data_IF_463438266679
#
_entry.id   IF_463438266679
#
_cell.length_a   1.000
_cell.length_b   1.000
_cell.length_c   1.000
_cell.angle_alpha   90.00
_cell.angle_beta   90.00
_cell.angle_gamma   90.00
#
_symmetry.space_group_name_H-M   'P 1'
#
loop_
_entity.id
_entity.type
_entity.pdbx_description
1 polymer ?
#
# COMPACT_ATOMS: atom_id res chain seq x y z
N UNK A 1 65.67 -11.45 -26.26
CA UNK A 1 63.60 -12.09 -26.16
C UNK A 1 63.18 -11.29 -24.52
N UNK A 2 63.73 -11.31 -23.73
CA UNK A 2 63.77 -11.11 -22.26
C UNK A 2 62.77 -9.94 -21.64
N UNK A 3 63.75 -8.49 -22.69
CA UNK A 3 63.12 -7.17 -22.02
C UNK A 3 62.00 -7.15 -22.98
N UNK A 4 61.51 -7.57 -24.04
CA UNK A 4 60.10 -7.53 -25.11
C UNK A 4 58.99 -8.47 -24.19
N UNK A 5 59.54 -9.70 -24.12
CA UNK A 5 58.45 -10.31 -22.89
C UNK A 5 57.91 -9.70 -21.53
N UNK A 6 59.09 -8.61 -20.98
CA UNK A 6 58.97 -7.94 -19.87
C UNK A 6 57.49 -6.64 -19.75
N UNK A 7 58.17 -6.43 -21.12
CA UNK A 7 57.88 -5.30 -21.70
C UNK A 7 56.03 -5.08 -22.14
N UNK A 8 55.65 -6.55 -22.42
CA UNK A 8 54.50 -6.89 -23.13
C UNK A 8 53.79 -7.15 -21.83
N UNK A 9 54.43 -7.87 -21.05
CA UNK A 9 53.58 -8.42 -19.45
C UNK A 9 52.58 -6.77 -18.73
N UNK A 10 54.21 -5.96 -18.90
CA UNK A 10 53.57 -4.62 -18.23
C UNK A 10 52.52 -3.63 -18.53
N UNK A 11 52.52 -3.67 -20.14
CA UNK A 11 51.05 -3.10 -20.75
C UNK A 11 50.21 -3.74 -20.77
N UNK A 12 49.76 -5.41 -20.78
CA UNK A 12 49.13 -5.89 -20.34
C UNK A 12 48.45 -5.63 -19.00
N UNK A 13 49.67 -5.88 -18.30
CA UNK A 13 48.87 -4.96 -16.54
C UNK A 13 48.22 -3.79 -16.68
N UNK A 14 49.31 -2.74 -17.27
CA UNK A 14 48.51 -1.59 -17.28
C UNK A 14 46.99 -1.50 -18.32
N UNK A 15 46.75 -2.37 -19.03
CA UNK A 15 45.67 -2.77 -19.70
C UNK A 15 44.29 -3.21 -18.50
N UNK A 16 44.94 -4.09 -17.35
CA UNK A 16 44.48 -4.67 -17.07
C UNK A 16 43.24 -3.80 -15.60
N UNK A 17 44.52 -3.10 -15.50
CA UNK A 17 44.45 -1.75 -14.00
C UNK A 17 43.22 -0.85 -14.71
N UNK A 18 43.30 -0.50 -15.95
CA UNK A 18 42.29 0.74 -16.68
C UNK A 18 41.17 -0.07 -17.15
N UNK A 19 41.02 -0.95 -17.47
CA UNK A 19 39.82 -1.69 -17.85
C UNK A 19 38.68 -1.76 -16.25
N UNK A 20 39.82 -2.21 -15.26
CA UNK A 20 39.16 -2.38 -13.71
C UNK A 20 38.74 -1.17 -13.01
N UNK A 21 39.31 -0.32 -13.74
CA UNK A 21 39.22 1.13 -13.07
C UNK A 21 37.50 1.90 -13.61
N UNK A 22 37.91 1.28 -14.61
CA UNK A 22 36.67 1.80 -15.41
C UNK A 22 35.38 1.24 -15.44
N UNK A 23 35.38 -0.14 -14.91
CA UNK A 23 34.32 -0.73 -14.13
C UNK A 23 34.02 -0.21 -12.86
N UNK A 24 34.88 -0.18 -11.97
CA UNK A 24 34.72 0.42 -10.89
C UNK A 24 34.18 1.57 -10.58
N UNK A 25 34.15 2.40 -11.70
CA UNK A 25 33.57 3.80 -11.89
C UNK A 25 32.36 4.15 -12.47
N UNK A 26 31.96 2.92 -12.90
CA UNK A 26 30.78 2.70 -13.77
C UNK A 26 29.49 1.75 -12.92
N UNK A 27 30.18 0.81 -12.16
CA UNK A 27 29.46 0.50 -10.20
C UNK A 27 29.02 1.37 -9.35
N UNK A 28 29.98 2.38 -9.24
CA UNK A 28 29.69 3.31 -8.51
C UNK A 28 28.90 4.51 -8.73
N UNK A 29 28.75 4.84 -10.68
CA UNK A 29 27.43 5.44 -11.07
C UNK A 29 26.15 4.67 -10.72
N UNK A 30 26.49 3.12 -11.01
CA UNK A 30 25.11 2.53 -11.12
C UNK A 30 24.46 2.59 -9.70
N UNK A 31 25.56 2.27 -8.50
CA UNK A 31 25.20 2.33 -7.59
C UNK A 31 24.24 4.04 -6.55
N UNK A 32 24.84 4.84 -7.42
CA UNK A 32 24.30 6.01 -7.48
C UNK A 32 23.14 6.39 -8.06
N UNK A 33 22.70 5.95 -9.13
CA UNK A 33 21.59 5.91 -9.98
C UNK A 33 20.46 5.13 -9.09
N UNK A 34 20.46 4.06 -8.78
CA UNK A 34 19.89 2.91 -7.71
C UNK A 34 19.56 3.56 -6.69
N UNK A 35 20.47 4.64 -5.78
CA UNK A 35 20.14 5.50 -4.49
C UNK A 35 19.22 6.46 -4.62
N UNK A 36 19.19 7.07 -5.84
CA UNK A 36 18.43 8.10 -6.57
C UNK A 36 17.39 7.71 -6.25
N UNK A 37 16.92 6.45 -6.91
CA UNK A 37 16.04 5.91 -7.36
C UNK A 37 15.04 5.01 -6.33
N UNK A 38 15.80 5.02 -5.03
CA UNK A 38 15.59 4.58 -3.93
C UNK A 38 15.11 5.73 -3.70
N UNK A 39 14.73 6.99 -3.16
CA UNK A 39 15.22 8.31 -2.37
C UNK A 39 13.14 8.02 -2.32
N UNK A 40 13.14 8.12 -1.03
CA UNK A 40 11.35 7.95 -1.00
C UNK A 40 10.92 8.77 -1.70
N UNK A 41 9.81 8.51 -2.73
CA UNK A 41 8.95 9.48 -3.30
C UNK A 41 8.64 10.21 -2.58
N UNK A 42 8.43 11.27 -1.84
CA UNK A 42 7.51 12.41 -1.09
C UNK A 42 5.90 11.51 -1.10
N UNK A 43 5.62 11.69 0.11
CA UNK A 43 4.30 11.41 0.50
C UNK A 43 3.26 12.32 -0.44
N UNK A 44 2.50 11.84 -1.23
CA UNK A 44 1.63 12.84 -2.10
C UNK A 44 1.12 13.57 -0.83
N UNK A 45 1.02 15.17 -0.96
CA UNK A 45 0.37 15.47 0.16
C UNK A 45 -1.39 15.25 0.44
N UNK A 46 -1.56 15.35 1.63
CA UNK A 46 -2.97 14.97 2.31
C UNK A 46 -3.85 15.93 1.69
N UNK A 47 -4.76 15.33 1.25
CA UNK A 47 -6.12 15.64 0.55
C UNK A 47 -7.71 15.54 0.75
N UNK A 48 -8.28 15.74 0.88
CA UNK A 48 -10.10 15.65 0.96
C UNK A 48 -10.43 14.66 0.27
N UNK A 49 -11.48 13.92 0.46
CA UNK A 49 -12.14 13.05 -0.06
C UNK A 49 -12.94 13.54 -1.50
N UNK A 50 -13.30 14.54 -0.94
CA UNK A 50 -14.33 15.21 -1.72
C UNK A 50 -13.60 15.59 -3.03
N UNK A 51 -12.22 16.12 -2.62
CA UNK A 51 -11.63 16.63 -4.03
C UNK A 51 -11.19 15.65 -4.95
N UNK A 52 -11.07 14.29 -4.48
CA UNK A 52 -10.58 13.25 -5.39
C UNK A 52 -11.28 12.23 -5.77
N UNK A 53 -12.00 12.16 -5.44
CA UNK A 53 -13.18 11.33 -5.97
C UNK A 53 -14.83 11.61 -5.65
N UNK A 54 -15.71 11.21 -6.96
CA UNK A 54 -16.84 11.74 -6.61
C UNK A 54 -18.33 10.46 -5.99
N UNK A 55 -18.86 11.09 -4.99
CA UNK A 55 -19.56 9.63 -4.76
C UNK A 55 -21.01 8.75 -5.76
N UNK A 56 -21.32 7.91 -5.76
CA UNK A 56 -21.92 7.69 -6.68
C UNK A 56 -21.23 7.40 -8.56
N UNK A 57 -19.90 8.06 -8.89
CA UNK A 57 -19.19 7.78 -10.02
C UNK A 57 -18.05 6.40 -9.66
N UNK A 58 -17.40 6.04 -10.75
CA UNK A 58 -16.42 4.99 -10.51
C UNK A 58 -14.93 6.09 -10.35
N UNK A 59 -14.45 5.56 -9.42
CA UNK A 59 -13.02 6.03 -9.06
C UNK A 59 -12.40 6.45 -10.32
N UNK A 60 -11.48 8.04 -9.47
CA UNK A 60 -10.49 8.53 -10.74
C UNK A 60 -9.33 7.67 -10.89
N UNK A 61 -8.74 7.21 -11.95
CA UNK A 61 -7.14 6.59 -11.63
C UNK A 61 -6.60 7.62 -10.84
N UNK A 62 -6.19 8.86 -10.97
CA UNK A 62 -5.57 9.35 -10.49
C UNK A 62 -6.09 9.48 -8.74
N UNK A 63 -7.05 9.16 -8.12
CA UNK A 63 -7.33 8.75 -6.82
C UNK A 63 -6.54 8.10 -6.31
N UNK A 64 -6.50 6.87 -6.92
CA UNK A 64 -6.15 5.32 -6.53
C UNK A 64 -4.87 5.32 -6.04
N UNK A 65 -4.74 4.77 -4.51
CA UNK A 65 -3.51 5.03 -3.87
C UNK A 65 -2.71 6.36 -3.55
N UNK A 66 -4.34 7.39 -3.04
CA UNK A 66 -3.58 8.29 -2.63
C UNK A 66 -4.01 8.51 -1.05
N UNK A 67 -3.45 9.14 -0.24
CA UNK A 67 -3.75 9.64 0.78
C UNK A 67 -4.81 10.81 1.28
N UNK A 68 -5.91 10.43 1.78
CA UNK A 68 -6.91 10.98 1.93
C UNK A 68 -7.72 11.27 3.15
N UNK A 69 -8.19 12.33 3.87
CA UNK A 69 -8.59 12.96 4.65
C UNK A 69 -10.36 12.80 4.97
N UNK A 70 -11.10 11.88 5.69
CA UNK A 70 -12.46 12.13 5.98
C UNK A 70 -12.80 12.58 6.83
N UNK A 71 -14.01 13.07 7.19
CA UNK A 71 -14.76 12.86 8.81
C UNK A 71 -15.92 12.82 8.65
N UNK A 72 -16.22 11.91 9.54
CA UNK A 72 -17.89 11.64 9.85
C UNK A 72 -18.48 10.60 10.63
N UNK A 73 -19.17 9.77 10.12
CA UNK A 73 -19.56 9.32 12.15
C UNK A 73 -19.72 7.90 11.17
N UNK A 74 -19.16 6.54 11.75
CA UNK A 74 -19.74 4.99 11.83
C UNK A 74 -20.98 5.15 11.92
N UNK A 75 -21.90 4.53 11.36
CA UNK A 75 -23.25 3.87 11.02
C UNK A 75 -23.55 2.30 10.85
N UNK A 76 -22.48 1.54 10.21
CA UNK A 76 -22.80 0.26 10.33
C UNK A 76 -21.09 -0.46 10.06
N UNK A 77 -21.06 -1.74 10.97
CA UNK A 77 -19.70 -2.39 11.25
C UNK A 77 -20.18 -3.77 10.38
N UNK A 78 -19.18 -4.15 9.93
CA UNK A 78 -18.93 -5.82 8.76
C UNK A 78 -17.41 -6.02 9.03
N UNK A 79 -17.48 -7.29 9.22
CA UNK A 79 -16.62 -8.26 8.95
C UNK A 79 -16.00 -8.76 7.43
N UNK A 80 -14.85 -8.03 6.80
CA UNK A 80 -14.64 -8.58 5.53
C UNK A 80 -13.50 -10.15 5.78
N UNK A 81 -14.35 -11.21 5.62
CA UNK A 81 -13.60 -12.53 5.62
C UNK A 81 -12.24 -12.49 4.06
N UNK A 82 -11.36 -13.26 4.88
CA UNK A 82 -10.32 -13.96 4.29
C UNK A 82 -9.91 -13.00 3.66
N UNK A 83 -9.30 -12.05 3.81
CA UNK A 83 -8.63 -11.07 3.23
C UNK A 83 -7.48 -11.91 3.59
N UNK A 84 -6.80 -11.15 1.88
CA UNK A 84 -5.77 -11.68 1.77
C UNK A 84 -4.41 -10.34 1.84
N UNK A 85 -4.09 -10.39 3.04
CA UNK A 85 -3.17 -8.58 3.10
C UNK A 85 -1.59 -9.30 2.37
N UNK A 86 -1.33 -10.13 2.80
CA UNK A 86 0.08 -11.41 1.96
C UNK A 86 0.22 -12.60 1.70
N UNK A 87 0.78 -13.16 0.60
CA UNK A 87 0.85 -13.58 -0.24
C UNK A 87 0.66 -15.66 1.02
N UNK A 88 1.36 -15.35 2.21
CA UNK A 88 0.62 -16.30 2.98
C UNK A 88 -0.12 -15.84 4.24
N UNK A 89 -0.59 -14.56 4.09
CA UNK A 89 -1.64 -14.08 5.53
C UNK A 89 -2.94 -13.67 4.95
N UNK A 90 -3.90 -14.46 5.21
CA UNK A 90 -5.16 -14.20 5.34
C UNK A 90 -5.99 -14.42 6.86
N UNK A 91 -6.42 -12.84 6.88
CA UNK A 91 -7.15 -12.42 8.38
C UNK A 91 -8.26 -11.88 7.89
N UNK A 92 -9.30 -11.62 8.66
CA UNK A 92 -10.71 -11.10 8.69
C UNK A 92 -10.42 -9.86 9.20
N UNK A 93 -11.33 -8.70 8.74
CA UNK A 93 -10.88 -6.75 8.71
C UNK A 93 -12.09 -7.09 9.60
N UNK A 94 -11.84 -6.13 9.99
CA UNK A 94 -13.50 -5.19 10.72
C UNK A 94 -13.39 -3.77 9.50
N UNK A 95 -14.31 -3.60 9.03
CA UNK A 95 -14.50 -2.57 7.90
C UNK A 95 -16.15 -2.29 8.22
N UNK A 96 -15.53 -0.82 8.44
CA UNK A 96 -17.45 0.07 8.69
C UNK A 96 -17.98 1.20 7.49
N UNK A 97 -18.95 1.43 7.74
CA UNK A 97 -19.37 2.55 6.35
C UNK A 97 -19.02 3.87 7.70
N UNK A 98 -18.72 4.53 7.07
CA UNK A 98 -17.95 6.16 7.77
C UNK A 98 -19.57 6.67 6.52
N UNK A 99 -20.34 7.56 7.40
CA UNK A 99 -21.30 8.20 6.64
C UNK A 99 -20.41 9.86 6.75
N UNK A 100 -20.20 10.54 5.65
CA UNK A 100 -19.59 11.90 5.88
C UNK A 100 -20.71 12.70 6.36
N UNK A 101 -20.01 14.32 6.31
CA UNK A 101 -20.81 15.47 6.55
C UNK A 101 -21.35 15.98 5.37
N UNK A 102 -20.96 15.22 3.92
CA UNK A 102 -21.45 15.71 2.90
C UNK A 102 -22.51 14.50 2.33
N UNK A 103 -23.54 13.83 3.57
CA UNK A 103 -24.27 12.78 3.18
C UNK A 103 -24.02 11.62 2.37
N UNK A 104 -22.93 11.66 2.05
CA UNK A 104 -22.49 10.46 1.24
C UNK A 104 -21.49 9.30 2.04
N UNK A 105 -21.32 8.17 1.91
CA UNK A 105 -20.95 7.22 2.71
C UNK A 105 -19.76 6.90 1.88
N UNK A 106 -18.09 5.99 2.38
CA UNK A 106 -17.26 5.72 2.12
C UNK A 106 -17.04 4.30 3.66
N UNK A 107 -16.36 2.79 2.79
CA UNK A 107 -16.22 1.66 3.40
C UNK A 107 -14.99 2.39 3.40
N UNK A 108 -14.51 2.00 5.34
CA UNK A 108 -13.01 2.18 5.81
C UNK A 108 -12.61 0.98 6.66
N UNK A 109 -11.70 0.18 5.99
CA UNK A 109 -11.24 -0.80 6.82
C UNK A 109 -10.13 -0.57 8.12
N UNK A 110 -10.59 -0.94 9.22
CA UNK A 110 -9.59 -0.47 10.58
C UNK A 110 -8.65 -0.85 11.08
N UNK A 111 -8.55 -2.27 11.06
CA UNK A 111 -7.96 -3.25 12.06
C UNK A 111 -8.50 -4.79 11.53
N UNK A 112 -7.22 -5.68 12.02
CA UNK A 112 -7.56 -7.09 12.10
C UNK A 112 -9.07 -7.29 12.90
N UNK A 113 -10.03 -7.98 12.66
CA UNK A 113 -11.76 -8.33 13.41
C UNK A 113 -11.13 -8.84 14.54
N UNK A 114 -12.02 -8.28 15.66
CA UNK A 114 -11.73 -8.60 17.14
C UNK A 114 -13.34 -8.68 17.55
N UNK A 115 -13.72 -9.68 18.54
CA UNK A 115 -14.63 -9.96 18.93
C UNK A 115 -14.36 -9.47 20.72
N UNK A 116 -15.60 -8.82 21.36
CA UNK A 116 -16.21 -7.94 20.79
C UNK A 116 -15.39 -6.49 19.74
N UNK A 117 -16.36 -6.18 18.63
CA UNK A 117 -15.64 -4.98 18.21
C UNK A 117 -15.85 -3.22 18.90
N UNK A 118 -14.85 -2.78 18.89
CA UNK A 118 -14.85 -1.46 19.20
C UNK A 118 -15.74 -0.51 19.06
N UNK A 119 -17.11 -0.44 19.86
CA UNK A 119 -18.12 0.95 19.63
C UNK A 119 -17.71 1.86 19.32
N UNK A 120 -18.01 2.56 18.12
CA UNK A 120 -17.71 4.47 18.37
C UNK A 120 -18.79 5.32 17.86
N UNK A 121 -18.88 6.04 19.10
CA UNK A 121 -20.49 6.46 18.42
C UNK A 121 -20.18 8.02 18.22
N UNK A 122 -19.06 8.69 18.30
CA UNK A 122 -18.83 9.82 17.86
C UNK A 122 -18.16 10.49 16.60
N UNK A 123 -18.07 11.19 16.69
CA UNK A 123 -17.54 12.15 14.97
C UNK A 123 -15.95 11.72 14.66
N UNK A 124 -15.43 11.13 13.83
CA UNK A 124 -13.93 10.74 13.55
C UNK A 124 -13.54 11.54 12.33
N UNK A 125 -12.18 11.87 12.68
CA UNK A 125 -11.62 12.39 11.65
C UNK A 125 -10.73 11.40 11.45
N UNK A 126 -10.84 10.89 9.80
CA UNK A 126 -9.55 9.44 9.79
C UNK A 126 -8.62 10.17 8.60
N UNK A 127 -8.04 9.35 8.66
CA UNK A 127 -6.89 9.41 7.40
C UNK A 127 -6.18 8.05 6.74
N UNK A 128 -6.30 8.18 5.65
CA UNK A 128 -5.66 6.74 5.18
C UNK A 128 -5.75 6.44 3.42
N UNK A 129 -5.55 6.13 3.53
CA UNK A 129 -4.52 5.03 1.82
C UNK A 129 -6.35 4.95 1.08
N UNK A 130 -6.81 5.46 -0.01
CA UNK A 130 -7.29 5.16 -0.70
C UNK A 130 -7.60 3.99 -1.90
N UNK A 131 -7.98 2.95 -1.79
CA UNK A 131 -8.66 1.83 -2.74
C UNK A 131 -9.20 1.60 -3.29
N UNK A 132 -9.42 1.61 -4.83
CA UNK A 132 -10.48 0.46 -5.74
C UNK A 132 -10.96 -0.58 -4.87
N UNK A 133 -12.40 -0.67 -5.44
CA UNK A 133 -12.96 -1.68 -4.50
C UNK A 133 -12.89 -3.27 -5.69
N UNK A 134 -13.50 -4.32 -4.86
CA UNK A 134 -12.69 -5.51 -4.56
C UNK A 134 -13.31 -5.85 -5.59
N UNK A 135 -12.93 -7.03 -6.84
CA UNK A 135 -14.31 -7.49 -8.00
C UNK A 135 -14.10 -8.85 -7.57
N UNK A 136 -13.27 -9.71 -6.58
CA UNK A 136 -13.96 -11.12 -6.14
C UNK A 136 -14.01 -11.19 -5.20
N UNK A 137 -14.77 -12.46 -4.77
CA UNK A 137 -14.99 -12.70 -3.94
C UNK A 137 -13.71 -13.76 -2.85
N UNK A 138 -14.22 -13.44 -1.64
CA UNK A 138 -12.94 -14.38 -0.87
C UNK A 138 -13.65 -15.50 -0.08
N UNK A 139 -14.91 -14.73 0.28
CA UNK A 139 -15.50 -16.18 0.91
C UNK A 139 -17.19 -15.85 0.91
N UNK A 140 -17.97 -16.70 1.22
CA UNK A 140 -19.58 -16.43 1.12
C UNK A 140 -20.06 -15.61 2.19
N UNK A 141 -20.80 -14.69 1.30
CA UNK A 141 -22.00 -13.93 1.91
C UNK A 141 -22.72 -14.31 3.27
N UNK A 142 -22.87 -13.51 4.04
CA UNK A 142 -23.67 -13.71 5.47
C UNK A 142 -24.23 -12.61 5.91
N UNK A 143 -24.92 -12.72 6.59
CA UNK A 143 -25.15 -11.08 7.32
C UNK A 143 -24.28 -10.61 8.13
N UNK A 144 -23.68 -9.50 8.09
CA UNK A 144 -23.21 -9.15 8.89
C UNK A 144 -21.38 -8.67 8.51
N UNK A 145 -21.16 -9.55 7.11
CA UNK A 145 -19.93 -10.28 6.56
C UNK A 145 -19.70 -10.35 5.70
N UNK A 146 -18.50 -9.22 4.66
CA UNK A 146 -18.53 -9.38 3.29
C UNK A 146 -17.79 -10.35 2.66
N UNK A 147 -17.89 -11.13 1.44
CA UNK A 147 -17.27 -11.70 0.83
C UNK A 147 -16.07 -10.93 0.52
N UNK A 148 -15.98 -9.43 -0.28
CA UNK A 148 -15.07 -8.68 -0.55
C UNK A 148 -15.72 -6.58 -0.24
N UNK A 149 -14.66 -6.46 -0.28
CA UNK A 149 -14.33 -4.93 0.20
C UNK A 149 -15.40 -4.26 -1.02
N UNK A 150 -16.55 -4.05 -1.11
CA UNK A 150 -16.98 -3.33 -2.53
C UNK A 150 -18.08 -2.51 -2.11
N UNK A 151 -18.56 -1.43 -1.83
CA UNK A 151 -19.39 -0.46 -1.70
C UNK A 151 -20.95 -1.18 -1.63
N UNK A 152 -21.04 -1.81 -3.29
CA UNK A 152 -21.88 -2.21 -3.71
C UNK A 152 -22.59 -3.19 -2.88
N UNK A 153 -22.38 -4.05 -1.76
CA UNK A 153 -22.89 -5.02 -1.03
C UNK A 153 -23.42 -4.26 0.38
N UNK A 154 -23.18 -2.95 0.72
CA UNK A 154 -23.66 -2.23 1.64
C UNK A 154 -24.47 -1.10 0.93
N UNK A 155 -25.20 -0.82 0.15
CA UNK A 155 -25.62 -0.48 -0.57
C UNK A 155 -27.13 -0.19 0.38
N UNK A 156 -27.76 0.75 1.06
CA UNK A 156 -29.09 0.91 1.30
C UNK A 156 -29.55 1.67 1.42
N UNK A 157 -31.23 1.96 1.89
CA UNK A 157 -32.05 2.96 1.77
C UNK A 157 -31.62 3.91 2.67
N UNK A 158 -30.64 3.98 3.35
CA UNK A 158 -30.22 4.86 4.77
C UNK A 158 -29.18 5.21 4.16
N UNK A 159 -28.11 4.59 3.04
CA UNK A 159 -26.92 5.16 2.27
C UNK A 159 -27.00 4.91 0.95
N UNK A 160 -27.92 5.60 0.04
CA UNK A 160 -27.74 5.11 -1.24
C UNK A 160 -26.67 5.33 -1.94
N UNK A 161 -26.16 6.59 -1.22
CA UNK A 161 -24.76 7.33 -2.80
C UNK A 161 -23.43 7.13 -1.82
N UNK A 162 -22.59 6.19 -2.43
CA UNK A 162 -21.26 5.64 -1.75
C UNK A 162 -19.86 5.74 -2.60
N UNK A 163 -18.95 6.27 -2.27
CA UNK A 163 -17.78 6.73 -2.61
C UNK A 163 -17.30 4.90 -3.40
N UNK A 164 -16.70 5.20 -5.11
CA UNK A 164 -16.37 3.79 -5.20
C UNK A 164 -15.15 3.72 -4.63
N UNK A 165 -15.01 2.17 -4.24
CA UNK A 165 -13.46 1.70 -3.21
C UNK A 165 -13.40 2.12 -1.57
N UNK A 166 -12.81 2.08 -1.29
CA UNK A 166 -12.28 1.71 0.16
C UNK A 166 -11.06 2.33 0.95
N UNK A 167 -11.10 3.19 2.41
CA UNK A 167 -10.22 3.68 2.70
C UNK A 167 -9.37 2.82 3.54
N UNK A 168 -7.98 2.34 3.45
CA UNK A 168 -7.41 1.26 4.38
C UNK A 168 -6.63 2.60 5.85
N UNK A 169 -7.34 2.49 6.89
CA UNK A 169 -7.42 3.75 8.10
C UNK A 169 -5.85 3.32 8.29
N UNK A 170 -4.93 4.49 8.52
CA UNK A 170 -3.54 5.24 8.77
C UNK A 170 -3.67 5.97 10.44
N UNK A 171 -4.65 7.08 10.81
CA UNK A 171 -4.65 7.46 11.82
C UNK A 171 -6.00 7.59 11.84
N UNK A 172 -6.88 7.40 13.11
CA UNK A 172 -8.01 7.85 13.42
C UNK A 172 -8.24 8.90 14.43
N UNK A 173 -9.16 9.99 14.55
CA UNK A 173 -8.96 11.12 15.65
C UNK A 173 -10.43 11.08 15.91
N UNK A 174 -10.62 10.40 17.11
CA UNK A 174 -11.95 10.38 17.94
C UNK A 174 -11.88 11.61 18.60
N UNK A 175 -13.22 12.68 18.98
CA UNK A 175 -13.14 13.76 19.76
C UNK A 175 -12.47 14.10 20.40
N UNK A 176 -12.15 12.92 21.46
CA UNK A 176 -11.37 13.39 22.39
C UNK A 176 -10.19 12.47 23.11
N UNK A 177 -9.80 11.35 21.99
CA UNK A 177 -8.75 10.79 22.05
C UNK A 177 -8.48 10.33 20.34
N UNK A 178 -7.01 10.65 20.16
CA UNK A 178 -6.21 10.06 19.17
C UNK A 178 -5.90 8.75 19.07
N UNK A 179 -6.50 7.75 18.48
CA UNK A 179 -6.14 6.58 18.15
C UNK A 179 -5.19 6.21 16.97
N UNK A 180 -4.07 6.03 17.06
CA UNK A 180 -3.34 5.37 15.72
C UNK A 180 -3.29 4.39 15.66
N UNK A 181 -4.43 4.25 14.53
CA UNK A 181 -3.89 2.44 14.23
C UNK A 181 -2.97 1.76 12.96
N UNK A 182 -2.29 2.24 13.47
CA UNK A 182 -0.78 2.26 12.25
C UNK A 182 -0.48 0.47 12.45
N UNK A 183 -1.45 -0.57 11.51
CA UNK A 183 -1.00 -1.63 10.65
C UNK A 183 0.08 -1.46 9.52
N UNK A 184 1.19 -0.88 10.13
CA UNK A 184 2.70 -1.33 9.73
C UNK A 184 2.87 -3.09 9.95
N UNK A 185 2.69 -3.83 8.76
CA UNK A 185 3.32 -4.92 8.70
C UNK A 185 4.61 -4.23 8.49
N UNK A 186 5.32 -5.37 9.46
CA UNK A 186 7.15 -5.14 10.06
C UNK A 186 7.52 -4.76 8.55
N UNK A 187 7.57 -3.47 8.17
CA UNK A 187 9.32 -3.42 7.33
C UNK A 187 10.44 -3.75 8.62
N UNK A 188 10.11 -5.45 8.79
CA UNK A 188 11.31 -6.29 9.10
C UNK A 188 12.55 -5.91 8.11
N UNK A 189 13.28 -5.05 8.31
CA UNK A 189 14.76 -4.63 7.94
C UNK A 189 15.47 -6.11 7.30
N UNK A 190 15.12 -6.68 6.42
CA UNK A 190 15.97 -7.62 6.08
C UNK A 190 17.25 -7.50 6.20
N UNK A 191 18.09 -8.75 7.08
CA UNK A 191 19.58 -7.89 6.69
C UNK A 191 19.51 -8.58 5.38
N UNK A 192 20.44 -7.36 4.84
CA UNK A 192 21.36 -7.86 2.59
C UNK A 192 22.19 -9.09 2.65
N UNK A 193 21.80 -10.32 3.55
CA UNK A 193 22.06 -11.18 3.25
C UNK A 193 21.25 -12.44 2.59
N UNK A 194 20.49 -12.19 2.30
CA UNK A 194 19.56 -13.56 1.35
C UNK A 194 19.07 -12.55 -0.29
N UNK A 195 19.01 -11.96 -0.82
CA UNK A 195 18.79 -11.32 -2.18
C UNK A 195 19.73 -12.20 -3.53
N UNK A 196 20.28 -13.36 -2.87
CA UNK A 196 21.50 -14.11 -4.01
C UNK A 196 21.09 -15.31 -4.13
N UNK A 197 19.56 -15.78 -4.88
CA UNK A 197 19.38 -17.10 -4.90
C UNK A 197 18.35 -17.55 -5.47
N UNK A 198 17.36 -16.32 -6.19
CA UNK A 198 16.12 -16.67 -6.95
C UNK A 198 16.54 -15.39 -8.21
N UNK A 199 17.11 -15.66 -9.32
CA UNK A 199 17.00 -14.78 -10.41
C UNK A 199 17.60 -15.44 -11.02
N UNK A 200 17.02 -16.85 -11.49
CA UNK A 200 17.50 -17.81 -13.04
C UNK A 200 16.04 -18.75 -13.36
N UNK A 201 15.16 -18.08 -13.45
CA UNK A 201 14.23 -18.73 -14.52
C UNK A 201 13.02 -17.76 -15.06
N UNK A 202 13.56 -16.96 -16.07
CA UNK A 202 12.69 -16.76 -17.58
C UNK A 202 13.72 -16.06 -18.45
N UNK A 203 13.86 -16.70 -19.13
CA UNK A 203 14.81 -16.60 -20.58
C UNK A 203 14.88 -18.05 -21.13
N UNK A 204 13.90 -18.27 -21.89
CA UNK A 204 13.42 -18.82 -22.84
C UNK A 204 12.40 -19.41 -23.74
N UNK A 205 12.01 -19.44 -25.03
CA UNK A 205 11.45 -20.18 -25.85
C UNK A 205 11.51 -21.55 -25.61
#
# INVERSE_FOLDING_TARGET
MKVAKNLLLVITWLLLIYTSFELGMWQLHRAQDMSEQSAPTPDQPLIALDKVSSAGKNMPIKAVNRIVSATGNYTNSYIALDQKIEPEVIVDLDVRLLKLSTGHGILVVREIAKNPPEVISSSVQITGRLYPRQNVDRAFAKPGQLPRIDPSLVVSKDNPFLYDGYIVLQTEKVANNVKIILHRSHHRSYPKRFQGFIGNISHTL
#
